data_IF_999121728877
#
_entry.id   IF_999121728877
#
_cell.length_a   1.000
_cell.length_b   1.000
_cell.length_c   1.000
_cell.angle_alpha   90.00
_cell.angle_beta   90.00
_cell.angle_gamma   90.00
#
_symmetry.space_group_name_H-M   'P 1'
#
loop_
_entity.id
_entity.type
_entity.pdbx_description
1 polymer ?
#
# COMPACT_ATOMS: atom_id res chain seq x y z
N UNK A 1 17.56 -3.50 -19.29
CA UNK A 1 16.39 -2.20 -19.56
C UNK A 1 16.01 -1.85 -17.97
N UNK A 2 16.35 -0.18 -18.15
CA UNK A 2 15.81 0.45 -17.43
C UNK A 2 13.96 1.14 -17.36
N UNK A 3 13.61 0.88 -16.07
CA UNK A 3 12.31 1.32 -16.11
C UNK A 3 11.93 2.67 -16.11
N UNK A 4 11.86 3.55 -17.07
CA UNK A 4 11.47 4.60 -17.06
C UNK A 4 10.06 4.95 -16.38
N UNK A 5 10.20 5.84 -15.61
CA UNK A 5 9.24 6.34 -14.80
C UNK A 5 9.32 7.60 -14.66
N UNK A 6 8.32 8.01 -15.11
CA UNK A 6 8.22 9.81 -15.58
C UNK A 6 7.44 9.96 -14.07
N UNK A 7 8.53 10.92 -13.94
CA UNK A 7 8.41 11.63 -12.39
C UNK A 7 7.32 12.79 -12.09
N UNK A 8 6.33 12.85 -11.46
CA UNK A 8 5.44 13.88 -11.27
C UNK A 8 6.26 15.07 -11.40
N UNK A 9 5.22 16.08 -12.26
CA UNK A 9 6.00 17.44 -12.51
C UNK A 9 6.38 18.07 -10.96
N UNK A 10 5.73 17.99 -9.89
CA UNK A 10 5.96 18.03 -8.39
C UNK A 10 5.74 17.21 -7.57
N UNK A 11 6.48 17.45 -6.28
CA UNK A 11 6.79 16.40 -5.46
C UNK A 11 5.23 16.28 -4.96
N UNK A 12 4.65 14.67 -4.57
CA UNK A 12 3.69 14.30 -4.79
C UNK A 12 3.64 14.44 -2.68
N UNK A 13 2.72 14.95 -2.17
CA UNK A 13 2.28 15.12 -0.69
C UNK A 13 2.09 13.31 -0.07
N UNK A 14 2.71 12.68 0.07
CA UNK A 14 2.70 10.96 0.83
C UNK A 14 1.83 10.68 2.31
N UNK A 15 1.22 10.27 2.45
CA UNK A 15 0.63 9.88 3.74
C UNK A 15 0.85 8.47 4.07
N UNK A 16 2.22 8.15 4.76
CA UNK A 16 2.46 6.66 4.74
C UNK A 16 1.32 6.45 6.07
N UNK A 17 0.98 5.62 6.40
CA UNK A 17 0.49 4.83 7.67
C UNK A 17 0.80 3.61 7.92
N UNK A 18 1.76 3.22 8.37
CA UNK A 18 2.92 1.95 9.16
C UNK A 18 2.83 1.75 10.24
N UNK A 19 2.13 0.61 10.05
CA UNK A 19 1.53 -0.26 11.10
C UNK A 19 2.17 -1.92 11.60
N UNK A 20 3.55 -2.25 10.91
CA UNK A 20 4.45 -3.25 11.06
C UNK A 20 5.83 -3.02 11.75
N UNK A 21 6.46 -1.88 11.11
CA UNK A 21 7.88 -1.53 11.42
C UNK A 21 8.23 -0.39 12.60
N UNK A 22 8.62 -0.81 13.43
CA UNK A 22 9.11 -0.18 14.44
C UNK A 22 9.94 1.37 13.47
N UNK A 23 9.51 2.33 14.03
CA UNK A 23 10.18 3.89 13.86
C UNK A 23 11.70 3.60 13.59
N UNK A 24 12.24 3.12 14.23
CA UNK A 24 13.86 3.42 14.43
C UNK A 24 14.62 2.32 13.35
N UNK A 25 13.72 1.31 12.86
CA UNK A 25 14.26 0.33 11.77
C UNK A 25 13.65 0.91 10.51
N UNK A 26 12.63 1.68 10.25
CA UNK A 26 12.37 2.47 9.41
C UNK A 26 13.02 3.50 8.87
N UNK A 27 13.53 4.32 9.36
CA UNK A 27 14.45 5.72 9.44
C UNK A 27 15.73 4.89 9.26
N UNK A 28 16.44 4.03 9.70
CA UNK A 28 17.48 2.83 9.21
C UNK A 28 17.49 2.69 7.75
N UNK A 29 16.28 2.11 7.42
CA UNK A 29 15.89 1.74 5.95
C UNK A 29 15.70 2.78 5.18
N UNK A 30 15.43 4.12 5.54
CA UNK A 30 15.10 5.04 4.67
C UNK A 30 16.38 5.99 4.46
N UNK A 31 17.67 5.89 5.96
CA UNK A 31 18.65 6.13 5.39
C UNK A 31 19.62 5.61 4.59
N UNK A 32 19.68 4.39 4.42
CA UNK A 32 20.23 3.63 3.48
C UNK A 32 19.53 3.73 1.99
N UNK A 33 18.64 4.13 2.08
CA UNK A 33 18.45 4.39 0.45
C UNK A 33 19.10 5.76 -0.10
N UNK A 34 20.40 5.60 -0.58
CA UNK A 34 21.13 6.48 -0.99
C UNK A 34 20.28 7.82 -1.83
N UNK A 35 19.46 8.50 -1.52
CA UNK A 35 18.48 9.31 -2.20
C UNK A 35 19.71 11.33 -1.99
N UNK A 36 19.30 11.77 -3.40
CA UNK A 36 20.49 12.72 -3.40
C UNK A 36 19.65 14.31 -2.44
N UNK A 37 20.14 14.63 -1.92
CA UNK A 37 19.85 15.84 -0.84
C UNK A 37 18.69 17.24 -1.24
N UNK A 38 18.81 17.12 -2.28
CA UNK A 38 17.64 17.74 -3.11
C UNK A 38 15.93 17.38 -2.60
N UNK A 39 16.47 15.51 -2.66
CA UNK A 39 14.92 14.42 -2.53
C UNK A 39 14.42 14.58 -1.46
N UNK A 40 15.88 14.35 -0.53
CA UNK A 40 15.55 14.70 0.76
C UNK A 40 14.71 15.76 1.51
N UNK A 41 15.45 17.23 1.11
CA UNK A 41 14.73 18.33 1.23
C UNK A 41 13.54 18.30 0.92
N UNK A 42 12.79 18.06 -0.51
CA UNK A 42 11.95 18.17 -0.91
C UNK A 42 10.89 17.11 0.05
N UNK A 43 11.41 16.06 0.33
CA UNK A 43 10.65 15.07 1.15
C UNK A 43 10.39 15.77 2.35
N UNK A 44 10.98 16.43 3.22
CA UNK A 44 10.44 16.98 4.56
C UNK A 44 9.03 17.28 4.71
N UNK A 45 8.33 18.00 3.93
CA UNK A 45 6.99 18.34 3.73
C UNK A 45 6.18 17.91 3.03
N UNK A 46 6.46 16.45 2.37
CA UNK A 46 5.82 16.10 1.60
C UNK A 46 5.71 14.48 1.71
N UNK A 47 6.68 14.40 2.48
CA UNK A 47 6.21 12.71 3.25
C UNK A 47 5.92 12.85 4.73
N UNK A 48 5.33 12.32 4.94
CA UNK A 48 4.87 12.06 6.42
C UNK A 48 4.78 10.53 6.68
N UNK A 49 5.57 9.90 7.56
CA UNK A 49 5.23 8.68 8.05
C UNK A 49 4.64 8.67 9.68
N UNK A 50 3.89 7.52 9.89
CA UNK A 50 3.26 7.14 10.83
C UNK A 50 4.64 6.70 11.93
N UNK A 51 4.50 6.63 12.77
CA UNK A 51 5.67 5.64 13.80
C UNK A 51 4.85 4.41 13.86
N UNK A 52 5.01 2.78 14.15
CA UNK A 52 4.49 2.10 14.58
C UNK A 52 3.31 2.46 15.15
N UNK A 53 1.44 2.37 14.67
CA UNK A 53 0.26 2.46 15.47
C UNK A 53 -0.05 1.10 15.62
N UNK A 54 -0.55 1.28 16.63
CA UNK A 54 -1.54 -0.34 16.57
C UNK A 54 -2.76 0.24 16.79
N UNK A 55 -3.50 0.36 15.89
CA UNK A 55 -5.03 0.94 15.73
C UNK A 55 -5.70 -0.11 14.44
N UNK A 56 -6.55 -0.58 14.83
CA UNK A 56 -7.72 -0.96 14.17
C UNK A 56 -8.02 0.01 13.09
N UNK A 57 -8.47 -0.14 11.76
CA UNK A 57 -8.95 0.93 11.26
C UNK A 57 -10.75 0.69 10.68
N UNK A 58 -11.33 0.69 12.48
CA UNK A 58 -12.32 0.56 12.33
C UNK A 58 -12.89 2.27 11.98
N UNK A 59 -14.53 2.42 12.05
CA UNK A 59 -15.19 3.67 12.67
C UNK A 59 -14.14 4.52 13.19
N UNK A 60 -13.59 4.22 14.76
CA UNK A 60 -12.76 5.40 15.28
C UNK A 60 -11.63 5.25 14.55
N UNK A 61 -10.49 4.29 14.44
CA UNK A 61 -9.64 4.63 13.84
C UNK A 61 -9.74 5.03 12.72
N UNK A 62 -10.68 5.26 11.72
CA UNK A 62 -11.33 5.99 10.52
C UNK A 62 -10.91 7.40 10.94
N UNK A 63 -11.76 7.60 12.17
CA UNK A 63 -11.92 9.16 12.14
C UNK A 63 -10.42 9.93 13.41
N UNK A 64 -9.71 8.70 13.76
CA UNK A 64 -8.30 9.20 14.07
C UNK A 64 -6.88 9.25 12.82
N UNK A 65 -7.23 8.71 11.97
CA UNK A 65 -6.18 8.42 11.56
C UNK A 65 -6.68 9.51 10.42
N UNK A 66 -7.74 9.94 9.91
CA UNK A 66 -7.88 11.18 9.13
C UNK A 66 -7.91 13.09 9.93
N UNK A 67 -8.17 12.59 11.00
CA UNK A 67 -7.48 13.79 12.20
C UNK A 67 -5.98 14.05 11.73
N UNK A 68 -4.80 12.63 12.25
CA UNK A 68 -3.92 13.01 11.94
C UNK A 68 -3.35 13.23 10.50
N UNK A 69 -3.93 12.97 8.88
CA UNK A 69 -3.52 13.19 8.07
C UNK A 69 -3.98 14.95 7.89
N UNK A 70 -5.20 15.06 8.61
CA UNK A 70 -5.38 16.71 8.15
C UNK A 70 -4.42 17.59 9.11
N UNK A 71 -3.56 17.00 10.03
CA UNK A 71 -2.47 17.56 11.35
C UNK A 71 -1.42 17.66 10.18
N UNK A 72 -1.02 16.45 9.87
CA UNK A 72 0.12 16.62 9.09
C UNK A 72 0.12 17.45 7.69
N UNK A 73 -1.05 17.73 7.12
CA UNK A 73 -0.99 18.55 5.89
C UNK A 73 -2.23 19.75 6.26
N UNK A 74 -2.13 20.31 7.16
CA UNK A 74 -2.91 21.69 7.77
C UNK A 74 -3.40 22.71 6.59
N UNK A 75 -2.58 23.00 5.52
CA UNK A 75 -2.81 23.87 3.96
C UNK A 75 -3.29 22.95 3.36
N UNK A 76 -2.86 21.53 2.96
CA UNK A 76 -3.28 21.02 2.07
C UNK A 76 -4.04 19.54 2.04
N UNK A 77 -3.84 19.25 0.96
CA UNK A 77 -4.24 17.51 1.36
C UNK A 77 -3.39 16.79 0.64
N UNK A 78 -3.41 15.13 0.98
CA UNK A 78 -2.34 14.04 0.40
C UNK A 78 -2.91 13.83 -0.93
N UNK A 79 -2.04 13.59 -1.84
CA UNK A 79 -1.97 13.35 -3.48
C UNK A 79 -1.89 11.46 -3.12
N UNK A 80 -1.52 11.56 -2.17
CA UNK A 80 -1.29 9.38 -1.97
C UNK A 80 -1.53 8.93 -0.61
N UNK A 81 -2.06 8.01 0.24
CA UNK A 81 -2.17 7.66 0.83
C UNK A 81 -1.93 6.45 0.94
N UNK A 82 -0.88 5.88 1.73
CA UNK A 82 0.14 4.39 1.54
C UNK A 82 -0.29 3.69 3.09
N UNK A 83 -1.33 2.65 3.02
CA UNK A 83 -1.44 1.63 4.39
C UNK A 83 -0.39 0.48 3.88
N UNK A 84 0.03 0.37 5.27
CA UNK A 84 1.37 -0.76 4.94
C UNK A 84 1.50 -1.53 6.32
N UNK A 85 1.40 -2.65 6.35
CA UNK A 85 0.09 -3.64 5.72
C UNK A 85 -1.16 -3.79 5.94
N UNK A 86 -1.97 -3.53 5.51
CA UNK A 86 -3.58 -4.03 5.63
C UNK A 86 -3.79 -4.48 6.69
N UNK A 87 -3.24 -5.92 6.66
CA UNK A 87 -3.36 -6.96 7.80
C UNK A 87 -3.41 -6.29 9.07
N UNK A 88 -2.34 -5.82 9.60
CA UNK A 88 -2.17 -4.87 10.91
C UNK A 88 -3.51 -4.00 11.39
N UNK A 89 -4.32 -3.47 10.46
CA UNK A 89 -5.04 -3.11 10.93
C UNK A 89 -6.27 -3.27 10.36
N UNK A 90 -6.88 -4.06 10.00
CA UNK A 90 -7.68 -4.53 9.53
C UNK A 90 -8.61 -4.92 10.51
N UNK A 91 -10.12 -4.50 10.28
CA UNK A 91 -10.95 -4.57 11.51
C UNK A 91 -11.96 -5.79 11.31
N UNK A 92 -11.79 -6.21 10.99
CA UNK A 92 -12.68 -7.98 10.56
C UNK A 92 -14.05 -7.41 9.82
N UNK A 93 -14.55 -6.31 9.71
CA UNK A 93 -16.07 -6.13 9.49
C UNK A 93 -16.72 -6.13 10.09
N UNK A 94 -18.55 -6.04 10.53
CA UNK A 94 -18.88 -6.21 10.96
C UNK A 94 -19.52 -7.39 11.28
N UNK A 95 -19.21 -8.63 10.99
CA UNK A 95 -19.15 -10.08 11.55
C UNK A 95 -18.10 -10.68 12.35
N UNK A 96 -16.94 -9.95 12.30
CA UNK A 96 -15.67 -10.47 12.66
C UNK A 96 -14.78 -11.27 11.89
N UNK A 97 -14.85 -11.16 10.78
CA UNK A 97 -14.26 -11.87 9.65
C UNK A 97 -13.18 -12.21 9.50
N UNK A 98 -12.30 -12.84 8.75
CA UNK A 98 -10.89 -13.02 8.76
C UNK A 98 -10.25 -12.12 7.59
N UNK A 99 -9.17 -11.66 7.18
CA UNK A 99 -8.52 -11.17 6.14
C UNK A 99 -8.28 -11.94 4.94
N UNK A 100 -8.92 -12.91 5.21
CA UNK A 100 -9.46 -13.92 3.93
C UNK A 100 -10.85 -14.37 3.64
N UNK A 101 -12.06 -13.73 4.34
CA UNK A 101 -13.30 -13.54 4.13
C UNK A 101 -13.30 -12.26 3.20
N UNK A 102 -14.19 -12.69 2.22
CA UNK A 102 -14.19 -11.44 0.75
C UNK A 102 -15.63 -10.71 1.32
N UNK A 103 -16.16 -10.77 2.67
CA UNK A 103 -17.72 -9.75 2.72
C UNK A 103 -16.58 -9.02 3.65
N UNK A 104 -16.15 -9.31 4.29
CA UNK A 104 -15.18 -8.71 5.69
C UNK A 104 -13.69 -8.24 4.90
N UNK A 105 -13.79 -8.10 3.86
CA UNK A 105 -12.37 -7.63 3.16
C UNK A 105 -12.77 -6.50 2.39
N UNK A 106 -14.26 -7.07 1.70
CA UNK A 106 -14.78 -5.99 0.50
C UNK A 106 -15.75 -5.08 1.48
N UNK A 107 -16.56 -5.66 3.00
CA UNK A 107 -15.95 -4.21 3.49
C UNK A 107 -15.66 -3.18 4.07
N UNK A 108 -14.20 -3.81 4.43
CA UNK A 108 -13.34 -2.93 5.12
C UNK A 108 -12.68 -1.84 4.02
N UNK A 109 -12.49 -2.46 2.46
CA UNK A 109 -12.05 -1.88 1.65
C UNK A 109 -13.01 -0.68 1.43
N UNK A 110 -14.21 -0.52 1.43
CA UNK A 110 -15.64 0.26 1.28
C UNK A 110 -15.62 0.95 1.93
N UNK A 111 -15.79 0.26 3.19
CA UNK A 111 -16.67 1.30 4.85
C UNK A 111 -14.79 1.65 5.35
N UNK A 112 -13.99 1.27 5.32
CA UNK A 112 -12.99 2.22 5.89
C UNK A 112 -11.93 2.85 5.33
N UNK A 113 -11.06 1.61 3.93
CA UNK A 113 -10.23 2.27 3.28
C UNK A 113 -10.93 3.52 2.14
N UNK A 114 -11.82 3.41 1.71
CA UNK A 114 -12.61 4.27 0.77
C UNK A 114 -12.83 5.43 1.40
N UNK A 115 -13.74 5.46 2.74
CA UNK A 115 -14.02 6.21 3.59
C UNK A 115 -13.21 7.34 3.98
N UNK A 116 -11.76 6.12 4.29
CA UNK A 116 -10.55 7.76 5.18
C UNK A 116 -10.54 8.72 3.63
N UNK A 117 -9.95 7.90 2.36
CA UNK A 117 -9.75 8.81 1.29
C UNK A 117 -10.76 9.66 1.16
N UNK A 118 -12.25 9.49 1.09
CA UNK A 118 -12.99 10.38 1.24
C UNK A 118 -12.91 11.59 1.92
N UNK A 119 -13.00 11.15 3.23
CA UNK A 119 -13.02 12.02 4.20
C UNK A 119 -11.49 13.46 4.63
N UNK A 120 -10.75 12.81 4.10
CA UNK A 120 -9.18 13.94 3.76
C UNK A 120 -9.09 14.32 2.72
N UNK A 121 -9.22 13.35 1.49
CA UNK A 121 -8.67 13.74 -0.14
C UNK A 121 -9.31 12.72 -1.41
N UNK A 122 -10.64 13.06 -1.26
CA UNK A 122 -11.08 11.94 -2.28
C UNK A 122 -10.80 11.55 -3.98
N UNK A 123 -9.69 12.62 -4.03
CA UNK A 123 -8.88 12.76 -5.35
C UNK A 123 -7.44 12.28 -4.79
N UNK A 124 -6.87 11.88 -4.24
CA UNK A 124 -5.64 11.02 -3.73
C UNK A 124 -5.91 9.22 -4.27
N UNK A 125 -4.65 9.21 -4.71
CA UNK A 125 -4.35 7.43 -5.27
C UNK A 125 -4.09 7.03 -3.42
N UNK A 126 -4.68 5.75 -3.55
CA UNK A 126 -4.62 4.60 -2.07
C UNK A 126 -3.61 3.62 -2.83
N UNK A 127 -2.33 3.62 -1.48
CA UNK A 127 -1.64 2.31 -1.93
C UNK A 127 -1.62 1.38 -1.10
N UNK A 128 -2.13 0.38 -1.82
CA UNK A 128 -2.55 -1.01 -0.31
C UNK A 128 -1.01 -2.36 -0.25
N UNK A 129 -0.47 -1.98 0.68
CA UNK A 129 0.78 -2.81 1.02
C UNK A 129 -0.41 -4.36 1.63
N UNK A 130 -0.22 -5.59 1.10
CA UNK A 130 -0.09 -6.70 1.49
C UNK A 130 0.61 -7.62 1.26
N UNK A 131 0.25 -8.68 2.45
CA UNK A 131 1.11 -10.32 2.21
C UNK A 131 1.00 -10.91 1.37
N UNK A 132 1.63 -11.52 0.59
CA UNK A 132 1.10 -12.97 -0.06
C UNK A 132 1.28 -14.12 0.55
N UNK A 133 0.20 -14.74 0.50
CA UNK A 133 0.15 -16.06 1.21
C UNK A 133 1.60 -17.21 0.14
N UNK A 134 2.01 -18.46 0.74
CA UNK A 134 2.99 -19.17 0.34
C UNK A 134 2.10 -19.62 -1.07
N UNK A 135 2.44 -19.49 -2.18
CA UNK A 135 2.40 -20.45 -3.26
C UNK A 135 3.15 -21.49 -3.69
N UNK A 136 3.20 -22.87 -4.53
CA UNK A 136 4.26 -23.77 -5.43
C UNK A 136 4.50 -22.83 -6.44
N UNK A 137 5.65 -23.25 -6.25
CA UNK A 137 6.61 -22.08 -8.04
C UNK A 137 5.22 -22.17 -9.29
N UNK A 138 4.86 -23.69 -9.63
CA UNK A 138 3.97 -24.00 -10.69
C UNK A 138 2.35 -22.92 -10.04
N UNK A 139 1.76 -22.54 -9.21
CA UNK A 139 0.91 -21.54 -8.98
C UNK A 139 1.13 -20.25 -9.32
N UNK A 140 2.44 -19.64 -8.72
CA UNK A 140 2.97 -18.50 -9.19
C UNK A 140 3.26 -18.59 -10.68
N UNK A 141 3.53 -19.12 -11.57
CA UNK A 141 3.45 -19.15 -12.97
C UNK A 141 2.57 -19.06 -13.53
N UNK A 142 1.93 -19.81 -13.09
CA UNK A 142 0.37 -19.91 -14.03
C UNK A 142 -0.56 -18.54 -13.83
N UNK A 143 -0.59 -17.97 -12.08
CA UNK A 143 -1.06 -16.73 -11.96
C UNK A 143 -0.68 -16.14 -10.58
N UNK A 144 0.29 -15.25 -10.82
CA UNK A 144 0.70 -14.86 -9.47
C UNK A 144 -0.01 -14.22 -8.44
N UNK A 145 -1.13 -13.43 -8.83
CA UNK A 145 -1.81 -12.65 -8.39
C UNK A 145 -2.91 -13.44 -7.53
N UNK A 146 -3.00 -14.69 -7.62
CA UNK A 146 -3.61 -15.67 -6.85
C UNK A 146 -2.64 -15.81 -5.45
N UNK A 147 -1.82 -15.07 -5.45
CA UNK A 147 -1.09 -15.37 -3.97
C UNK A 147 -1.28 -13.89 -2.63
N UNK A 148 -2.11 -13.05 -3.18
CA UNK A 148 -3.00 -12.31 -2.63
C UNK A 148 -3.46 -12.64 -1.35
N UNK A 149 -3.52 -12.83 -0.34
CA UNK A 149 -5.00 -13.10 0.89
C UNK A 149 -5.53 -12.15 0.74
N UNK A 150 -6.82 -12.75 0.83
CA UNK A 150 -7.93 -12.33 0.67
C UNK A 150 -8.36 -11.89 -1.13
N UNK A 151 -7.94 -12.81 -1.82
CA UNK A 151 -7.32 -12.94 -3.04
C UNK A 151 -8.73 -12.03 -4.24
N UNK A 152 -10.14 -12.54 -3.89
CA UNK A 152 -11.13 -12.24 -4.95
C UNK A 152 -11.43 -10.77 -4.21
N UNK A 153 -11.73 -10.32 -3.32
CA UNK A 153 -12.17 -9.02 -2.93
C UNK A 153 -10.73 -8.01 -3.20
N UNK A 154 -9.96 -7.84 -2.65
CA UNK A 154 -8.59 -7.00 -3.07
C UNK A 154 -8.63 -7.01 -4.64
N UNK A 155 -9.00 -8.10 -5.62
CA UNK A 155 -8.80 -8.52 -7.32
C UNK A 155 -9.69 -7.19 -7.80
N UNK A 156 -10.88 -7.47 -7.38
CA UNK A 156 -12.04 -6.66 -7.63
C UNK A 156 -11.83 -5.37 -7.31
N UNK A 157 -10.99 -5.13 -6.09
CA UNK A 157 -11.05 -3.62 -5.79
C UNK A 157 -10.00 -2.65 -6.27
N UNK A 158 -8.73 -3.26 -6.69
CA UNK A 158 -7.45 -2.64 -7.30
C UNK A 158 -7.59 -2.28 -8.96
N UNK A 159 -7.31 -1.04 -9.39
CA UNK A 159 -6.83 -0.33 -10.56
C UNK A 159 -5.63 -0.98 -11.10
N UNK A 160 -4.92 -1.12 -10.29
CA UNK A 160 -3.22 -1.20 -10.51
C UNK A 160 -3.14 -2.59 -9.46
N UNK A 161 -2.35 -3.75 -9.94
CA UNK A 161 -1.98 -4.57 -8.71
C UNK A 161 0.08 -5.24 -9.19
N UNK A 162 0.46 -4.96 -8.30
CA UNK A 162 1.91 -5.41 -8.35
C UNK A 162 1.79 -6.22 -7.39
N UNK A 163 2.56 -7.69 -7.79
CA UNK A 163 2.98 -8.83 -6.80
C UNK A 163 5.04 -8.61 -7.27
N UNK A 164 5.68 -8.32 -6.04
CA UNK A 164 6.99 -9.14 -6.41
C UNK A 164 6.99 -10.07 -5.57
N UNK A 165 7.82 -11.27 -6.10
CA UNK A 165 8.27 -12.84 -5.87
C UNK A 165 9.70 -12.78 -6.03
N UNK A 166 10.16 -13.67 -5.69
CA UNK A 166 11.60 -14.41 -5.66
C UNK A 166 11.23 -15.67 -7.36
N UNK A 167 11.35 -15.94 -7.93
CA UNK A 167 11.42 -16.82 -8.78
C UNK A 167 12.30 -18.16 -8.82
N UNK A 168 13.06 -17.88 -7.86
CA UNK A 168 14.06 -18.82 -7.44
C UNK A 168 15.04 -18.38 -6.22
N UNK A 169 14.66 -18.90 -5.10
CA UNK A 169 15.14 -19.12 -3.63
C UNK A 169 16.34 -19.20 -4.00
N UNK A 170 17.54 -19.22 -4.67
CA UNK A 170 18.63 -19.51 -4.62
C UNK A 170 19.38 -18.51 -5.40
N UNK A 171 18.68 -17.70 -5.78
CA UNK A 171 18.46 -16.56 -6.88
C UNK A 171 18.65 -15.11 -6.33
N UNK A 172 18.76 -13.98 -6.16
CA UNK A 172 19.01 -13.03 -5.68
C UNK A 172 18.00 -12.08 -6.52
N UNK A 173 17.24 -12.67 -7.41
CA UNK A 173 16.80 -11.70 -8.16
C UNK A 173 15.33 -11.65 -7.86
N UNK A 174 14.58 -10.84 -7.87
CA UNK A 174 13.22 -10.79 -8.00
C UNK A 174 12.50 -10.18 -9.12
N UNK A 175 11.25 -10.65 -9.05
CA UNK A 175 10.32 -10.69 -10.50
C UNK A 175 9.39 -9.85 -9.86
N UNK A 176 9.11 -8.75 -11.05
CA UNK A 176 7.81 -7.65 -10.61
C UNK A 176 6.38 -8.13 -11.68
N UNK A 177 5.35 -8.84 -11.34
CA UNK A 177 4.13 -9.06 -12.32
C UNK A 177 3.46 -7.65 -11.60
N UNK A 178 2.77 -6.76 -12.83
CA UNK A 178 2.13 -6.03 -12.68
C UNK A 178 0.71 -6.19 -13.72
N UNK A 179 -0.89 -6.06 -12.58
CA UNK A 179 -2.10 -6.23 -13.61
C UNK A 179 -2.43 -4.77 -13.60
N UNK A 180 -2.82 -4.53 -14.43
CA UNK A 180 -3.86 -3.73 -15.03
C UNK A 180 -5.27 -3.52 -15.02
N UNK A 181 -6.34 -3.09 -14.50
CA UNK A 181 -7.24 -3.48 -15.30
C UNK A 181 -8.03 -2.33 -16.14
N UNK A 182 -7.47 -1.21 -16.09
CA UNK A 182 -7.79 -0.24 -17.31
C UNK A 182 -7.03 -0.29 -18.37
N UNK A 183 -6.14 -0.76 -18.91
CA UNK A 183 -5.04 -0.64 -19.67
C UNK A 183 -4.52 -2.57 -19.88
N UNK A 184 -3.83 -2.06 -21.26
CA UNK A 184 -3.04 -3.36 -21.62
C UNK A 184 -2.31 -4.18 -21.13
N UNK A 185 -2.25 -5.14 -21.20
CA UNK A 185 -1.46 -5.92 -20.76
C UNK A 185 0.26 -5.96 -20.41
N UNK A 186 0.71 -5.57 -19.64
CA UNK A 186 2.48 -5.23 -19.48
C UNK A 186 3.18 -6.42 -19.51
N UNK A 187 4.22 -6.47 -20.55
CA UNK A 187 4.68 -7.36 -20.62
C UNK A 187 5.38 -8.12 -19.23
N UNK A 188 5.52 -8.92 -18.66
CA UNK A 188 6.24 -9.40 -17.36
C UNK A 188 7.66 -8.65 -17.35
N UNK A 189 8.58 -7.65 -16.67
CA UNK A 189 9.79 -7.41 -16.54
C UNK A 189 10.66 -8.19 -15.25
N UNK A 190 11.63 -8.58 -15.80
CA UNK A 190 12.82 -9.36 -15.01
C UNK A 190 13.31 -8.09 -14.44
#
# INVERSE_FOLDING_TARGET
MVLMVELPPQPLRVFYLQAEIQYHYLRERMQQIALPAAVIAAARDTFIATPKLKILLDAEGVARVAEAIRAAFPEARPDVIVIDPIRNIFDGGPEGGGENDNAAMMFFLQQRVEQLRDAVAPEAGIILAHHTRKLTKKQVSEDPFQALSGASALRGFYTSGLIMHRPDEEMSVRKLEIELRNGPALPAKL
#
